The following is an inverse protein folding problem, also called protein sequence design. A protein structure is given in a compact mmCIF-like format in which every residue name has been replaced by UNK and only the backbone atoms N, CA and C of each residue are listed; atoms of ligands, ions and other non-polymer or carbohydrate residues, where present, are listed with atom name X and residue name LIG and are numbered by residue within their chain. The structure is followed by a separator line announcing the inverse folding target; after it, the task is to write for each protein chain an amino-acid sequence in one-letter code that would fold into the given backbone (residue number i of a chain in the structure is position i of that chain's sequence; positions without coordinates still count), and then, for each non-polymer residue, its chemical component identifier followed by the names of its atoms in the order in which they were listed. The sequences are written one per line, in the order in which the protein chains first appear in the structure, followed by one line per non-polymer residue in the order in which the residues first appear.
data_IF_734921202372
#
_entry.id   IF_734921202372
#
_cell.length_a   1.000
_cell.length_b   1.000
_cell.length_c   1.000
_cell.angle_alpha   90.00
_cell.angle_beta   90.00
_cell.angle_gamma   90.00
#
_symmetry.space_group_name_H-M   'P 1'
#
loop_
_entity.id
_entity.type
_entity.pdbx_description
1 polymer ?
#
# COMPACT_ATOMS: atom_id res chain seq x y z
N UNK A 1 -11.91 -12.06 3.91
CA UNK A 1 -10.87 -11.38 3.17
C UNK A 1 -11.18 -10.19 3.39
N UNK A 2 -12.55 -9.31 3.49
CA UNK A 2 -12.31 -7.67 4.02
C UNK A 2 -13.64 -7.58 4.22
N UNK A 3 -14.44 -6.53 4.88
CA UNK A 3 -15.59 -5.97 4.86
C UNK A 3 -15.77 -4.48 4.79
N UNK A 4 -16.59 -4.13 3.98
CA UNK A 4 -16.85 -2.23 3.43
C UNK A 4 -17.71 -1.64 3.49
N UNK A 5 -17.54 -0.34 3.80
CA UNK A 5 -18.85 0.48 3.32
C UNK A 5 -18.47 1.71 2.66
N UNK A 6 -19.07 2.25 1.77
CA UNK A 6 -19.24 3.30 0.83
C UNK A 6 -19.71 4.53 1.66
N UNK A 7 -18.86 5.65 1.46
CA UNK A 7 -19.70 6.57 1.72
C UNK A 7 -19.03 7.92 0.49
N UNK A 8 -20.04 8.20 -0.24
CA UNK A 8 -19.59 8.83 -1.50
C UNK A 8 -18.26 8.43 -2.10
N UNK A 9 -17.73 8.63 -2.41
CA UNK A 9 -16.12 8.06 -2.74
C UNK A 9 -15.13 7.49 -2.38
N UNK A 10 -15.41 7.86 -1.18
CA UNK A 10 -14.48 6.74 0.38
C UNK A 10 -15.51 5.51 0.46
N UNK A 11 -14.09 4.39 0.87
CA UNK A 11 -14.38 3.10 1.37
C UNK A 11 -13.70 3.00 2.49
N UNK A 12 -14.70 2.92 3.61
CA UNK A 12 -14.32 2.37 4.79
C UNK A 12 -14.09 0.91 4.88
N UNK A 13 -13.06 0.53 5.06
CA UNK A 13 -12.43 -0.96 5.12
C UNK A 13 -11.97 -1.96 5.89
N UNK A 14 -12.69 -3.05 6.50
CA UNK A 14 -12.01 -3.59 7.59
C UNK A 14 -11.28 -5.20 6.71
N UNK A 15 -10.03 -5.40 7.09
CA UNK A 15 -9.44 -6.49 6.52
C UNK A 15 -9.68 -7.53 7.63
N UNK A 16 -10.15 -8.54 7.35
CA UNK A 16 -10.12 -9.79 8.02
C UNK A 16 -8.96 -10.43 8.68
N UNK A 17 -8.61 -10.71 9.94
CA UNK A 17 -7.30 -11.38 10.31
C UNK A 17 -6.66 -12.34 9.92
N UNK A 18 -5.38 -12.07 9.53
CA UNK A 18 -4.58 -13.16 9.32
C UNK A 18 -4.35 -13.26 7.30
N UNK A 19 -5.04 -12.07 7.34
CA UNK A 19 -4.69 -11.90 5.63
C UNK A 19 -3.69 -10.99 5.72
N UNK A 20 -3.33 -11.26 4.09
CA UNK A 20 -1.99 -9.97 3.77
C UNK A 20 -2.40 -8.87 3.17
N UNK A 21 -2.16 -7.60 3.42
CA UNK A 21 -2.91 -6.67 3.55
C UNK A 21 -2.72 -5.91 2.78
N UNK A 22 -1.61 -6.19 1.44
CA UNK A 22 -1.34 -5.66 0.34
C UNK A 22 -2.14 -5.80 -1.05
N UNK A 23 -1.99 -7.81 -0.60
CA UNK A 23 -3.13 -8.43 -1.34
C UNK A 23 -4.16 -8.20 -0.97
N UNK A 24 -5.25 -8.12 0.26
CA UNK A 24 -6.32 -7.44 0.14
C UNK A 24 -6.67 -6.40 -0.16
N UNK A 25 -6.06 -5.02 -0.10
CA UNK A 25 -5.71 -3.55 -0.81
C UNK A 25 -5.97 -3.69 -2.25
N UNK A 26 -5.23 -4.82 -2.87
CA UNK A 26 -5.10 -4.89 -4.34
C UNK A 26 -6.65 -5.73 -4.77
N UNK A 27 -7.02 -6.82 -4.44
CA UNK A 27 -8.24 -7.37 -4.55
C UNK A 27 -9.54 -6.57 -4.46
N UNK A 28 -9.31 -5.50 -3.15
CA UNK A 28 -10.07 -4.95 -3.44
C UNK A 28 -10.52 -3.58 -4.34
N UNK A 29 -9.51 -2.87 -4.46
CA UNK A 29 -9.12 -1.61 -5.62
C UNK A 29 -9.92 -2.65 -7.24
N UNK A 30 -9.42 -3.78 -7.03
CA UNK A 30 -9.33 -4.46 -8.21
C UNK A 30 -11.08 -4.69 -8.45
N UNK A 31 -11.82 -5.50 -7.23
CA UNK A 31 -13.38 -5.54 -7.20
C UNK A 31 -14.06 -3.77 -7.54
N UNK A 32 -13.46 -3.07 -7.50
CA UNK A 32 -13.95 -1.64 -7.42
C UNK A 32 -13.91 -1.32 -8.40
N UNK A 33 -12.49 -1.67 -9.52
CA UNK A 33 -12.42 -0.76 -10.65
C UNK A 33 -11.70 0.48 -10.06
N UNK A 34 -11.06 0.66 -8.71
CA UNK A 34 -10.39 1.89 -8.88
C UNK A 34 -9.13 1.97 -9.19
N UNK A 35 -8.80 2.46 -10.05
CA UNK A 35 -7.57 3.07 -10.96
C UNK A 35 -6.43 4.19 -10.50
N UNK A 36 -7.19 5.23 -9.94
CA UNK A 36 -6.83 6.52 -9.18
C UNK A 36 -7.32 6.48 -7.61
N UNK A 37 -5.96 6.71 -6.92
CA UNK A 37 -6.84 7.16 -5.54
C UNK A 37 -5.80 7.11 -4.27
N UNK A 38 -6.17 7.19 -3.21
CA UNK A 38 -5.37 6.96 -1.91
C UNK A 38 -5.99 5.94 -0.87
N UNK A 39 -5.35 5.18 -0.04
CA UNK A 39 -5.13 4.15 0.72
C UNK A 39 -4.17 4.78 2.39
N UNK A 40 -5.50 4.86 3.06
CA UNK A 40 -4.57 5.09 4.76
C UNK A 40 -5.42 4.27 5.91
N UNK A 41 -4.69 3.91 6.57
CA UNK A 41 -5.30 3.16 7.72
C UNK A 41 -4.22 2.83 8.93
N UNK A 42 -4.42 2.08 9.84
CA UNK A 42 -4.01 1.74 11.11
C UNK A 42 -4.70 0.03 11.12
N UNK A 43 -3.64 -0.57 12.22
CA UNK A 43 -3.84 -1.81 12.41
C UNK A 43 -2.72 -2.71 13.44
N UNK A 44 -2.90 -4.10 13.06
CA UNK A 44 -1.66 -4.98 13.95
C UNK A 44 -1.17 -5.95 12.92
N UNK A 45 -0.51 -5.91 12.91
CA UNK A 45 0.44 -7.24 12.29
C UNK A 45 1.18 -8.28 13.10
N UNK A 46 1.74 -9.59 12.31
CA UNK A 46 2.84 -10.45 12.87
C UNK A 46 4.08 -10.62 12.57
N UNK A 47 3.67 -10.04 11.04
CA UNK A 47 4.79 -10.56 10.31
C UNK A 47 4.97 -8.54 9.09
N UNK A 48 5.60 -8.37 8.44
CA UNK A 48 6.30 -7.50 7.75
C UNK A 48 7.29 -7.62 6.82
N UNK A 49 7.47 -7.22 5.49
CA UNK A 49 8.59 -7.04 4.89
C UNK A 49 8.37 -5.75 4.25
N UNK A 50 9.68 -5.26 4.50
CA UNK A 50 10.04 -3.55 3.95
C UNK A 50 10.85 -3.54 2.85
N UNK A 51 11.00 -2.51 2.33
CA UNK A 51 11.53 -2.34 1.03
C UNK A 51 12.62 -1.31 1.89
N UNK A 52 13.73 -0.56 1.47
CA UNK A 52 14.49 0.64 1.48
C UNK A 52 15.22 0.40 0.45
N UNK A 53 15.32 1.61 -0.62
CA UNK A 53 16.17 1.99 -1.92
C UNK A 53 17.15 2.65 -1.44
N UNK A 54 17.81 1.70 -1.53
CA UNK A 54 19.79 2.01 -1.92
C UNK A 54 20.10 2.87 -2.92
N UNK A 55 20.11 3.89 -2.73
CA UNK A 55 20.63 4.71 -4.35
C UNK A 55 22.29 4.62 -4.84
N UNK A 56 23.21 3.84 -3.99
CA UNK A 56 24.27 3.44 -4.65
C UNK A 56 24.17 2.11 -5.23
N UNK A 57 23.32 1.27 -5.12
CA UNK A 57 22.91 0.33 -6.52
C UNK A 57 21.52 0.11 -7.15
N UNK A 58 20.98 1.66 -6.82
CA UNK A 58 19.76 1.81 -7.32
C UNK A 58 18.33 0.95 -7.66
N UNK A 59 18.31 -0.17 -6.34
CA UNK A 59 17.69 -0.98 -6.28
C UNK A 59 16.95 -1.30 -5.06
N UNK A 60 16.36 -2.26 -4.30
CA UNK A 60 16.05 -2.45 -2.72
C UNK A 60 16.45 -3.32 -2.66
N UNK A 61 16.74 -2.93 -0.98
CA UNK A 61 17.47 -3.85 0.04
C UNK A 61 16.01 -4.01 1.02
N UNK A 62 15.60 -5.65 0.92
CA UNK A 62 14.38 -5.95 1.60
C UNK A 62 14.80 -5.96 3.33
N UNK A 63 13.83 -5.81 4.35
CA UNK A 63 13.75 -6.42 5.64
C UNK A 63 12.58 -7.11 6.03
N UNK A 64 13.23 -8.16 6.75
CA UNK A 64 11.99 -9.29 7.31
C UNK A 64 11.70 -8.75 8.30
N UNK A 65 10.77 -8.28 9.01
CA UNK A 65 10.50 -8.58 10.81
C UNK A 65 9.14 -9.71 10.73
N UNK A 66 9.55 -10.30 11.43
CA UNK A 66 8.51 -11.76 12.00
C UNK A 66 8.39 -11.26 13.70
N UNK A 67 7.45 -9.97 14.14
CA UNK A 67 6.95 -9.73 15.44
C UNK A 67 5.29 -9.22 15.84
N UNK A 68 4.88 -8.73 16.69
CA UNK A 68 3.93 -7.90 17.16
C UNK A 68 4.24 -6.93 16.34
N UNK A 69 3.21 -6.07 15.78
CA UNK A 69 3.81 -4.46 15.79
C UNK A 69 2.34 -4.45 15.47
N UNK A 70 2.41 -2.57 15.84
CA UNK A 70 1.30 -1.98 15.39
C UNK A 70 1.50 -1.11 14.29
N UNK A 71 0.17 -1.15 13.57
CA UNK A 71 0.49 -0.13 12.24
C UNK A 71 0.16 1.11 12.82
N UNK A 72 1.17 2.06 13.27
CA UNK A 72 0.80 3.49 13.71
C UNK A 72 0.81 4.00 11.92
N UNK A 73 1.09 3.78 11.16
CA UNK A 73 0.67 4.73 9.75
C UNK A 73 0.97 3.91 8.81
N UNK A 74 -0.20 3.82 7.60
CA UNK A 74 -0.11 3.18 6.55
C UNK A 74 -0.43 4.43 5.95
N UNK A 75 -0.18 4.73 4.70
CA UNK A 75 -0.65 5.41 3.78
C UNK A 75 0.02 5.19 2.07
N UNK A 76 -0.60 5.51 0.92
CA UNK A 76 -0.06 4.64 -0.20
C UNK A 76 -0.82 5.31 -1.26
N UNK A 77 -0.57 4.96 -2.76
CA UNK A 77 -1.26 5.85 -3.72
C UNK A 77 -1.91 4.21 -4.56
N UNK A 78 -2.97 5.16 -4.92
CA UNK A 78 -3.30 3.54 -6.24
C UNK A 78 -2.94 4.68 -7.68
N UNK A 79 -2.67 3.81 -8.48
CA UNK A 79 -2.51 4.30 -10.03
C UNK A 79 -1.69 2.92 -10.68
N UNK A 80 -1.71 3.23 -11.84
CA UNK A 80 -1.31 2.08 -12.70
C UNK A 80 -0.28 2.00 -13.74
N UNK A 81 0.05 0.74 -13.84
CA UNK A 81 1.50 0.16 -14.97
C UNK A 81 1.38 -0.28 -15.77
N UNK A 82 1.52 -0.08 -16.80
CA UNK A 82 1.58 -1.06 -18.34
C UNK A 82 0.15 -1.64 -18.04
N UNK A 83 -1.15 -0.49 -17.81
CA UNK A 83 -2.40 -1.06 -17.37
C UNK A 83 -2.75 -2.23 -16.78
N UNK A 84 -1.84 -2.37 -15.59
CA UNK A 84 -1.91 -3.22 -14.44
C UNK A 84 -2.06 -2.03 -13.10
N UNK A 85 -2.69 -2.65 -11.97
CA UNK A 85 -3.05 -2.03 -11.04
C UNK A 85 -1.35 -1.97 -10.11
N UNK A 86 -1.24 -0.41 -9.79
CA UNK A 86 0.23 -0.54 -8.96
C UNK A 86 -0.19 0.37 -7.89
N UNK A 87 0.35 -0.28 -6.95
CA UNK A 87 0.21 0.12 -5.26
C UNK A 87 1.42 0.49 -4.99
N UNK A 88 1.58 1.88 -4.56
CA UNK A 88 2.50 1.76 -3.52
C UNK A 88 1.95 2.47 -2.30
N UNK A 89 2.65 1.60 -1.34
CA UNK A 89 2.24 1.73 -0.07
C UNK A 89 3.43 1.98 0.66
N UNK A 90 3.88 2.83 1.96
CA UNK A 90 4.35 3.02 2.94
C UNK A 90 3.91 2.80 4.04
N UNK A 91 4.68 2.14 4.95
CA UNK A 91 3.96 1.86 6.57
C UNK A 91 4.91 2.38 7.60
N UNK A 92 4.79 2.81 8.90
CA UNK A 92 5.48 2.77 9.61
C UNK A 92 4.71 1.77 11.01
N UNK A 93 5.51 0.85 11.77
CA UNK A 93 5.21 0.34 12.75
C UNK A 93 5.77 0.56 13.98
N UNK A 94 4.82 0.43 14.92
CA UNK A 94 5.22 0.76 16.54
C UNK A 94 5.59 -0.83 17.08
N UNK A 95 6.87 -1.03 17.53
CA UNK A 95 7.17 -2.17 18.32
C UNK A 95 6.81 -2.16 19.67
N UNK A 96 7.31 -3.24 20.20
CA UNK A 96 6.36 -3.39 21.93
C UNK A 96 7.51 -2.65 22.58
N UNK A 97 8.11 -1.59 22.12
CA UNK A 97 9.34 -1.28 23.36
C UNK A 97 8.86 0.31 22.86
N UNK A 98 8.07 0.87 21.56
CA UNK A 98 7.79 1.63 21.41
C UNK A 98 8.40 2.76 20.18
N UNK A 99 9.40 1.77 19.93
CA UNK A 99 10.43 2.63 18.76
C UNK A 99 9.56 2.15 17.72
N UNK A 100 9.71 2.59 16.57
CA UNK A 100 9.16 2.56 15.17
C UNK A 100 10.10 2.18 13.97
N UNK A 101 9.68 0.80 13.16
CA UNK A 101 10.34 1.47 12.05
C UNK A 101 9.10 1.44 11.11
N UNK A 102 9.85 1.32 9.91
CA UNK A 102 9.15 2.00 8.55
C UNK A 102 9.96 2.39 7.02
N UNK A 103 8.91 1.92 6.00
CA UNK A 103 9.36 2.27 4.46
C UNK A 103 8.24 1.75 3.64
N UNK A 104 8.91 1.51 2.68
CA UNK A 104 7.53 0.88 1.69
C UNK A 104 7.63 -0.23 1.96
N UNK A 105 6.22 -0.60 2.08
CA UNK A 105 5.62 -1.69 2.26
C UNK A 105 5.25 -2.91 1.11
N UNK A 106 6.03 -4.28 1.62
CA UNK A 106 5.86 -5.48 0.26
C UNK A 106 4.97 -6.13 0.41
N UNK A 107 5.04 -6.33 2.23
CA UNK A 107 3.75 -7.43 2.74
C UNK A 107 3.78 -7.30 4.27
N UNK A 108 2.58 -7.65 4.39
CA UNK A 108 2.40 -7.53 5.97
C UNK A 108 1.12 -8.94 6.08
N UNK A 109 1.06 -9.53 7.04
CA UNK A 109 0.00 -10.07 7.74
C UNK A 109 -0.55 -9.82 8.93
N UNK A 110 -1.67 -10.08 9.06
CA UNK A 110 -2.53 -9.10 9.86
C UNK A 110 -2.51 -10.04 11.43
N UNK A 111 -2.24 -9.60 12.25
CA UNK A 111 -2.68 -10.24 13.60
C UNK A 111 -2.94 -9.25 14.66
N UNK A 112 -4.47 -8.97 14.10
CA UNK A 112 -5.44 -7.60 15.14
C UNK A 112 -6.24 -7.01 14.20
N UNK A 113 -6.82 -5.53 14.06
CA UNK A 113 -7.33 -5.19 13.52
C UNK A 113 -6.81 -4.39 12.11
N UNK A 114 -7.54 -4.21 11.10
CA UNK A 114 -6.51 -3.22 10.34
C UNK A 114 -7.86 -2.50 9.49
N UNK A 115 -8.00 -1.47 9.69
CA UNK A 115 -9.46 -0.28 9.58
C UNK A 115 -8.61 0.65 8.46
N UNK A 116 -8.55 0.09 7.27
CA UNK A 116 -8.19 1.13 6.62
C UNK A 116 -9.69 2.51 5.56
N UNK A 117 -9.32 3.31 5.43
CA UNK A 117 -9.68 4.02 4.25
C UNK A 117 -9.51 4.49 2.82
N UNK A 118 -10.04 3.93 2.14
CA UNK A 118 -9.81 4.06 0.23
C UNK A 118 -10.43 5.16 -0.22
N UNK A 119 -10.12 6.13 -0.40
CA UNK A 119 -10.34 7.52 -1.51
C UNK A 119 -10.17 6.89 -2.93
N UNK A 120 -11.70 6.98 -3.40
CA UNK A 120 -11.54 6.78 -5.47
C UNK A 120 -11.56 8.08 -5.92
N UNK A 121 -10.46 8.98 -6.41
CA UNK A 121 -10.68 9.90 -6.96
C UNK A 121 -11.61 9.72 -8.72
N UNK A 122 -12.53 8.71 -8.64
CA UNK A 122 -13.16 8.91 -10.01
C UNK A 122 -12.39 7.74 -11.13
N UNK A 123 -12.64 8.20 -12.51
CA UNK A 123 -12.74 7.91 -13.81
C UNK A 123 -10.99 8.41 -13.78
N UNK A 124 -10.59 7.58 -14.86
CA UNK A 124 -8.80 7.75 -15.19
C UNK A 124 -7.72 6.90 -14.23
N UNK A 125 -6.71 7.22 -14.46
CA UNK A 125 -5.85 6.50 -14.23
C UNK A 125 -4.55 7.71 -14.61
N UNK A 126 -3.07 7.70 -13.64
CA UNK A 126 -1.71 8.20 -13.49
C UNK A 126 -0.59 6.80 -14.11
N UNK A 127 -0.65 6.80 -14.91
CA UNK A 127 0.77 5.77 -15.61
C UNK A 127 1.51 5.96 -14.59
N UNK A 128 2.96 4.96 -14.93
CA UNK A 128 4.36 4.79 -14.32
C UNK A 128 4.92 4.57 -15.20
N UNK A 129 6.05 4.90 -15.63
CA UNK A 129 7.50 4.92 -16.53
C UNK A 129 8.81 4.23 -15.42
N UNK A 130 9.35 3.56 -15.87
CA UNK A 130 10.71 2.93 -15.44
C UNK A 130 11.77 4.41 -15.55
N UNK A 131 12.27 5.31 -14.34
CA UNK A 131 13.59 6.02 -14.13
C UNK A 131 14.91 5.28 -14.27
N UNK A 132 15.49 5.26 -15.06
CA UNK A 132 16.89 4.68 -14.96
C UNK A 132 18.01 5.68 -14.26
N UNK A 133 17.72 6.92 -14.16
CA UNK A 133 18.33 7.92 -12.97
C UNK A 133 18.24 6.98 -11.47
N UNK A 134 16.77 7.11 -10.80
CA UNK A 134 16.01 6.53 -10.18
C UNK A 134 16.41 5.50 -9.56
N UNK A 135 16.18 4.32 -10.89
CA UNK A 135 15.62 2.89 -10.20
C UNK A 135 14.36 2.68 -10.30
N UNK A 136 13.52 3.78 -10.25
CA UNK A 136 11.88 3.84 -9.83
C UNK A 136 11.19 3.97 -10.60
N UNK A 137 9.46 3.70 -10.97
CA UNK A 137 8.98 3.78 -11.53
C UNK A 137 7.99 4.88 -11.13
N UNK A 138 8.19 6.00 -11.28
CA UNK A 138 8.12 7.50 -11.23
C UNK A 138 6.75 7.57 -11.84
N UNK A 139 6.01 8.36 -11.60
CA UNK A 139 4.29 8.89 -12.33
C UNK A 139 5.13 9.41 -13.90
N UNK A 140 4.11 8.90 -14.59
CA UNK A 140 4.09 9.37 -16.29
C UNK A 140 2.93 10.00 -16.34
N UNK A 141 2.42 11.68 -16.39
CA UNK A 141 1.50 11.85 -16.34
C UNK A 141 1.24 12.27 -18.43
N UNK A 142 2.16 11.73 -19.28
CA UNK A 142 1.90 11.30 -20.45
C UNK A 142 0.70 9.98 -20.52
N UNK A 143 0.39 9.41 -19.75
CA UNK A 143 -0.16 8.07 -20.02
C UNK A 143 -1.44 8.60 -18.74
N UNK A 144 -2.40 9.56 -18.62
CA UNK A 144 -3.31 10.33 -18.38
C UNK A 144 -4.91 9.47 -19.10
N UNK A 145 -5.47 8.86 -18.39
CA UNK A 145 -7.13 8.63 -19.04
C UNK A 145 -7.95 9.45 -18.15
N UNK A 146 -8.90 10.53 -18.40
CA UNK A 146 -9.75 11.45 -18.02
C UNK A 146 -11.20 10.40 -17.93
#
# INVERSE_FOLDING_TARGET
MYKYRQFGDRYVLSIDNHEEIVSAIKAFCEEKHITIGTVSGIGAVSEATLRFLDPAIKNYVDGVFTEQMEISNLIGNISTKDGELYLHIHATFGRRDYTCIGGHLMSAVLNGACELVVEDFGKGTVGRKFDPETGLNLYDFSVTEA
#
